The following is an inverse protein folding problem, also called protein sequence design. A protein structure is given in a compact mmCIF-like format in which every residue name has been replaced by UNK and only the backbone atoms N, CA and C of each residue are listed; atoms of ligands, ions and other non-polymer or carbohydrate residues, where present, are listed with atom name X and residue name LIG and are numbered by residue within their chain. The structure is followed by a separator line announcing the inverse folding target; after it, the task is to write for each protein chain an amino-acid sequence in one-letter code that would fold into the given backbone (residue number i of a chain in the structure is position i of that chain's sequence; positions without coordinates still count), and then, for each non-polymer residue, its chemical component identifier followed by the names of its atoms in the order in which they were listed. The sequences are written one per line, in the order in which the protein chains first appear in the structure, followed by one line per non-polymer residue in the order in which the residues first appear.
data_IF_494627414286
#
_entry.id   IF_494627414286
#
_cell.length_a   1.000
_cell.length_b   1.000
_cell.length_c   1.000
_cell.angle_alpha   90.00
_cell.angle_beta   90.00
_cell.angle_gamma   90.00
#
_symmetry.space_group_name_H-M   'P 1'
#
loop_
_entity.id
_entity.type
_entity.pdbx_description
1 polymer ?
#
# COMPACT_ATOMS: atom_id res chain seq x y z
N UNK A 1 -3.83 -5.49 -11.55
CA UNK A 1 -5.15 -5.25 -11.55
C UNK A 1 -6.06 -3.87 -11.80
N UNK A 2 -7.13 -3.73 -11.82
CA UNK A 2 -7.93 -2.40 -12.00
C UNK A 2 -8.52 -2.30 -10.32
N UNK A 3 -8.19 -1.06 -9.99
CA UNK A 3 -8.83 -0.52 -8.62
C UNK A 3 -10.39 -0.77 -8.66
N UNK A 4 -10.76 -1.00 -7.49
CA UNK A 4 -11.70 -1.10 -7.02
C UNK A 4 -12.78 -0.10 -7.11
N UNK A 5 -12.02 1.31 -6.87
CA UNK A 5 -12.71 2.50 -6.73
C UNK A 5 -11.78 3.77 -7.00
N UNK A 6 -12.56 4.73 -7.89
CA UNK A 6 -11.88 5.36 -8.61
C UNK A 6 -11.97 6.75 -8.00
N UNK A 7 -11.28 7.57 -8.27
CA UNK A 7 -11.32 9.64 -7.88
C UNK A 7 -12.65 9.65 -8.60
N UNK A 8 -13.91 10.16 -7.58
CA UNK A 8 -14.74 11.01 -8.45
C UNK A 8 -14.15 12.29 -8.82
N UNK A 9 -14.27 12.00 -10.33
CA UNK A 9 -14.11 13.72 -10.66
C UNK A 9 -15.12 14.58 -10.96
N UNK A 10 -16.07 15.54 -10.71
CA UNK A 10 -17.38 16.57 -11.07
C UNK A 10 -16.12 16.97 -12.36
N UNK A 11 -17.02 17.75 -12.95
CA UNK A 11 -16.51 18.68 -14.07
C UNK A 11 -18.17 19.39 -14.58
N UNK A 12 -17.98 20.50 -14.71
CA UNK A 12 -18.95 21.75 -14.65
C UNK A 12 -18.14 22.65 -15.58
N UNK A 13 -19.15 23.56 -16.55
CA UNK A 13 -18.93 24.68 -17.05
C UNK A 13 -19.59 26.15 -16.53
N UNK A 14 -18.40 26.97 -16.16
CA UNK A 14 -18.77 27.93 -14.85
C UNK A 14 -19.29 28.69 -15.45
N UNK A 15 -18.78 29.67 -17.13
CA UNK A 15 -18.85 30.63 -17.71
C UNK A 15 -17.80 30.56 -18.63
N UNK A 16 -18.31 31.53 -19.87
CA UNK A 16 -17.08 31.28 -20.93
C UNK A 16 -15.57 32.48 -20.44
N UNK A 17 -15.89 33.12 -19.11
CA UNK A 17 -14.80 33.70 -18.54
C UNK A 17 -14.15 32.90 -17.72
N UNK A 18 -14.61 32.06 -16.83
CA UNK A 18 -14.23 31.08 -15.85
C UNK A 18 -14.05 29.86 -16.95
N UNK A 19 -14.57 29.34 -17.37
CA UNK A 19 -14.05 28.03 -18.46
C UNK A 19 -14.68 26.80 -17.51
N UNK A 20 -13.86 25.78 -17.46
CA UNK A 20 -14.33 24.65 -17.19
C UNK A 20 -13.83 24.30 -15.48
N UNK A 21 -14.39 24.05 -14.24
CA UNK A 21 -14.29 23.46 -13.06
C UNK A 21 -14.22 22.40 -13.09
N UNK A 22 -12.89 21.56 -12.43
CA UNK A 22 -12.53 20.16 -12.33
C UNK A 22 -12.35 19.99 -10.88
N UNK A 23 -13.02 18.95 -9.99
CA UNK A 23 -13.09 18.87 -8.89
C UNK A 23 -13.08 17.41 -7.69
N UNK A 24 -12.02 16.96 -7.36
CA UNK A 24 -12.09 16.16 -6.78
C UNK A 24 -11.99 15.97 -5.01
N UNK A 25 -12.83 15.62 -4.25
CA UNK A 25 -13.18 15.81 -2.88
C UNK A 25 -12.55 14.78 -2.21
N UNK A 26 -12.68 13.70 -2.23
CA UNK A 26 -12.40 12.52 -1.57
C UNK A 26 -11.18 11.93 -2.20
N UNK A 27 -10.15 11.93 -1.35
CA UNK A 27 -8.98 11.45 -2.02
C UNK A 27 -8.67 10.12 -1.65
N UNK A 28 -8.06 9.24 -2.73
CA UNK A 28 -7.65 7.96 -2.83
C UNK A 28 -6.53 7.18 -2.62
N UNK A 29 -6.34 6.53 -1.81
CA UNK A 29 -4.85 5.73 -1.08
C UNK A 29 -4.87 4.67 -1.52
N UNK A 30 -3.40 4.26 -2.26
CA UNK A 30 -3.13 3.22 -2.55
C UNK A 30 -1.88 2.77 -1.81
N UNK A 31 -1.61 1.33 -1.68
CA UNK A 31 -0.27 0.86 -0.74
C UNK A 31 0.56 0.23 -2.40
N UNK A 32 1.99 0.87 -2.35
CA UNK A 32 2.67 0.22 -3.56
C UNK A 32 3.84 -0.19 -2.79
N UNK A 33 4.33 -1.22 -2.98
CA UNK A 33 5.52 -1.79 -3.47
C UNK A 33 6.56 -1.55 -4.83
N UNK A 34 7.72 -0.95 -4.55
CA UNK A 34 8.70 -1.13 -4.94
C UNK A 34 9.65 -2.30 -5.63
N UNK A 35 9.60 -2.63 -6.65
CA UNK A 35 10.90 -3.93 -7.31
C UNK A 35 11.90 -2.95 -7.88
N UNK A 36 13.49 -2.64 -6.71
CA UNK A 36 14.37 -2.19 -7.73
C UNK A 36 15.05 -2.90 -8.37
N UNK A 37 14.79 -4.31 -8.67
CA UNK A 37 15.69 -5.20 -9.57
C UNK A 37 14.92 -4.69 -11.68
N UNK A 38 13.51 -4.64 -11.27
CA UNK A 38 12.79 -3.82 -12.39
C UNK A 38 12.60 -2.40 -12.49
N UNK A 39 12.73 -1.48 -11.26
CA UNK A 39 12.68 -0.08 -11.36
C UNK A 39 11.63 0.21 -11.59
N UNK A 40 10.32 -0.28 -10.96
CA UNK A 40 8.79 -0.55 -11.09
C UNK A 40 8.13 -0.63 -9.60
N UNK A 41 7.05 -0.39 -9.51
CA UNK A 41 6.16 -0.37 -8.71
C UNK A 41 4.80 -0.79 -8.75
N UNK A 42 4.53 -1.69 -7.64
CA UNK A 42 3.56 -2.82 -8.02
C UNK A 42 2.42 -2.64 -6.94
N UNK A 43 0.91 -2.50 -7.03
CA UNK A 43 0.04 -2.27 -6.00
C UNK A 43 0.18 -3.41 -5.24
N UNK A 44 -0.24 -3.38 -4.03
CA UNK A 44 -0.08 -4.15 -2.96
C UNK A 44 -1.12 -5.48 -3.08
N UNK A 45 -2.41 -4.54 -4.12
CA UNK A 45 -3.50 -6.14 -4.74
C UNK A 45 -3.18 -6.83 -5.19
N UNK A 46 -2.28 -5.80 -6.42
CA UNK A 46 -1.81 -6.72 -7.57
C UNK A 46 -0.56 -7.74 -7.31
N UNK A 47 0.39 -7.37 -6.44
CA UNK A 47 1.20 -8.46 -5.59
C UNK A 47 0.82 -9.75 -4.98
N UNK A 48 -1.10 -9.17 -4.35
CA UNK A 48 -1.36 -10.39 -4.04
C UNK A 48 -1.95 -11.35 -4.65
N UNK A 49 -2.30 -10.84 -5.91
CA UNK A 49 -2.57 -12.19 -6.87
C UNK A 49 -1.30 -13.02 -7.69
N UNK A 50 -0.10 -12.24 -7.29
CA UNK A 50 0.99 -12.75 -8.09
C UNK A 50 1.54 -13.69 -6.99
N UNK A 51 1.75 -15.10 -6.88
CA UNK A 51 2.08 -16.22 -6.09
C UNK A 51 3.31 -16.48 -5.69
N UNK A 52 4.50 -16.14 -6.46
CA UNK A 52 5.76 -16.12 -6.34
C UNK A 52 6.45 -15.21 -5.87
N UNK A 53 5.98 -13.46 -5.87
CA UNK A 53 5.92 -11.98 -5.28
C UNK A 53 5.44 -11.91 -3.68
N UNK A 54 4.40 -12.68 -4.14
CA UNK A 54 3.44 -12.45 -2.35
C UNK A 54 3.74 -13.28 -1.53
N UNK A 55 4.73 -14.87 -1.91
CA UNK A 55 5.46 -15.23 -0.90
C UNK A 55 6.66 -14.68 -0.44
N UNK A 56 7.56 -14.26 -1.70
CA UNK A 56 8.50 -13.66 -1.45
C UNK A 56 8.22 -12.73 -0.19
N UNK A 57 7.33 -11.83 -0.61
CA UNK A 57 7.17 -10.02 0.15
C UNK A 57 6.30 -10.65 1.54
N UNK A 58 5.57 -12.25 1.70
CA UNK A 58 5.35 -12.90 2.86
C UNK A 58 6.22 -13.20 3.61
N UNK A 59 7.86 -13.72 3.20
CA UNK A 59 8.71 -14.05 3.87
C UNK A 59 9.90 -13.25 4.42
N UNK A 60 9.64 -11.90 3.49
CA UNK A 60 10.06 -10.72 3.97
C UNK A 60 9.49 -10.09 5.20
N UNK A 61 8.91 -10.23 5.25
CA UNK A 61 7.72 -9.48 6.76
C UNK A 61 7.65 -10.64 7.69
N UNK A 62 7.89 -11.85 7.43
CA UNK A 62 8.42 -12.75 8.95
C UNK A 62 9.95 -12.20 9.16
N UNK A 63 11.00 -12.30 8.35
CA UNK A 63 11.96 -11.67 8.17
C UNK A 63 12.27 -10.83 9.41
N UNK A 64 11.05 -9.65 8.88
CA UNK A 64 11.35 -8.49 9.47
C UNK A 64 10.55 -8.47 11.09
N UNK A 65 9.84 -9.65 11.34
CA UNK A 65 9.54 -10.12 12.47
C UNK A 65 10.42 -10.67 13.48
N UNK A 66 11.51 -11.59 12.69
CA UNK A 66 12.05 -12.25 13.49
C UNK A 66 13.67 -11.57 13.91
N UNK A 67 13.79 -10.66 13.23
CA UNK A 67 14.75 -9.78 13.38
C UNK A 67 14.71 -8.80 14.39
N UNK A 68 13.14 -8.53 14.71
CA UNK A 68 12.91 -7.79 15.75
C UNK A 68 12.17 -7.95 17.50
N UNK A 69 12.99 -9.49 17.25
CA UNK A 69 12.02 -10.31 18.25
C UNK A 69 12.93 -10.42 19.50
N UNK A 70 12.52 -10.89 20.31
CA UNK A 70 13.12 -10.70 21.45
C UNK A 70 13.51 -9.52 21.97
N UNK A 71 13.12 -8.28 22.31
CA UNK A 71 13.51 -7.12 22.53
C UNK A 71 14.59 -6.37 22.09
N UNK A 72 14.82 -7.01 20.30
CA UNK A 72 15.36 -5.77 19.54
C UNK A 72 15.36 -4.62 19.14
N UNK A 73 14.95 -3.80 20.13
CA UNK A 73 14.49 -2.19 19.59
C UNK A 73 15.36 -1.34 18.41
N UNK A 74 16.50 -1.42 18.52
CA UNK A 74 17.25 -0.87 17.88
C UNK A 74 17.52 -0.97 16.40
N UNK A 75 17.03 -2.45 15.76
CA UNK A 75 16.36 -3.18 14.28
C UNK A 75 14.99 -3.08 14.03
N UNK A 76 14.10 -3.02 15.19
CA UNK A 76 12.77 -2.08 15.34
C UNK A 76 12.70 -1.12 15.18
N UNK A 77 12.90 -0.09 15.41
CA UNK A 77 13.68 1.68 15.64
C UNK A 77 13.76 1.79 13.76
N UNK A 78 15.02 0.75 13.37
CA UNK A 78 15.45 1.03 11.74
C UNK A 78 13.91 0.74 10.69
N UNK A 79 13.98 -0.42 10.99
CA UNK A 79 12.21 -0.44 10.04
C UNK A 79 11.12 0.55 10.04
N UNK A 80 10.86 0.92 11.08
CA UNK A 80 10.35 2.12 11.34
C UNK A 80 10.41 3.09 9.98
N UNK A 81 11.81 3.18 9.22
CA UNK A 81 12.06 4.13 8.10
C UNK A 81 11.94 3.01 7.08
N UNK A 82 11.18 2.27 6.92
CA UNK A 82 10.93 1.07 5.75
C UNK A 82 9.07 0.84 5.93
N UNK A 83 8.89 0.74 7.01
CA UNK A 83 7.40 0.56 7.15
C UNK A 83 6.92 1.58 8.05
N UNK A 84 6.21 2.47 7.71
CA UNK A 84 5.41 3.31 8.54
C UNK A 84 4.40 3.10 9.09
N UNK A 85 3.79 3.88 10.20
CA UNK A 85 3.02 3.71 10.58
C UNK A 85 0.90 3.54 9.69
N UNK A 86 1.03 4.97 8.95
CA UNK A 86 0.25 4.62 7.49
C UNK A 86 0.18 3.46 6.88
N UNK A 87 1.52 2.92 6.60
CA UNK A 87 1.25 1.71 5.95
C UNK A 87 0.55 0.53 6.27
N UNK A 88 0.60 0.20 7.76
CA UNK A 88 -0.21 -0.23 8.45
C UNK A 88 -1.55 -0.37 8.83
N UNK A 89 -1.30 1.20 8.85
CA UNK A 89 -2.91 1.07 8.85
C UNK A 89 -4.02 0.80 8.20
N UNK A 90 -3.28 1.60 6.95
CA UNK A 90 -3.83 0.99 5.34
C UNK A 90 -4.21 -0.18 5.37
N UNK A 91 -3.08 -0.74 5.76
CA UNK A 91 -3.18 -2.57 5.34
C UNK A 91 -4.20 -3.93 6.54
N UNK A 92 -4.34 -2.66 7.79
CA UNK A 92 -5.59 -2.94 8.82
C UNK A 92 -6.79 -2.76 8.11
N UNK A 93 -7.13 -1.52 8.04
CA UNK A 93 -8.02 -1.41 7.43
C UNK A 93 -8.91 -1.63 5.51
N UNK A 94 -7.38 -2.43 5.17
CA UNK A 94 -8.14 -2.78 3.68
C UNK A 94 -8.75 -3.96 3.80
N UNK A 95 -9.86 -4.24 3.48
CA UNK A 95 -11.04 -5.49 3.68
C UNK A 95 -10.24 -6.90 2.42
N UNK A 96 -9.82 -6.20 1.38
CA UNK A 96 -9.60 -7.07 0.02
C UNK A 96 -8.09 -7.91 0.36
N UNK A 97 -7.43 -7.18 0.98
CA UNK A 97 -5.99 -8.29 1.11
C UNK A 97 -6.07 -9.07 1.53
N UNK A 98 -5.04 -10.18 0.96
CA UNK A 98 -4.29 -11.22 0.76
C UNK A 98 -4.72 -11.93 2.25
N UNK A 99 -4.85 -13.05 2.79
CA UNK A 99 -5.10 -13.31 4.07
C UNK A 99 -3.38 -14.06 4.25
N UNK A 100 -2.47 -14.06 3.61
CA UNK A 100 -0.97 -14.46 3.73
C UNK A 100 -0.02 -13.53 3.98
N UNK A 101 -0.78 -12.32 3.37
CA UNK A 101 -0.10 -10.90 3.44
C UNK A 101 -0.42 -10.09 4.65
N UNK A 102 -2.50 -10.08 5.06
CA UNK A 102 -2.40 -10.28 5.88
C UNK A 102 -2.07 -10.15 7.56
N UNK A 103 -1.69 -11.53 7.45
CA UNK A 103 -0.54 -12.88 8.61
C UNK A 103 0.27 -11.83 8.87
N UNK A 104 0.92 -11.82 7.57
CA UNK A 104 2.33 -11.19 7.65
C UNK A 104 2.34 -9.55 8.34
N UNK A 105 1.38 -8.80 8.14
CA UNK A 105 1.83 -7.57 8.57
C UNK A 105 0.98 -7.60 9.78
N UNK A 106 0.37 -8.15 10.02
CA UNK A 106 -0.61 -8.32 11.69
C UNK A 106 0.59 -8.38 12.92
N UNK A 107 1.65 -9.62 12.12
CA UNK A 107 2.29 -10.33 12.98
C UNK A 107 3.59 -9.30 13.13
#
# INVERSE_FOLDING_TARGET
RMPNTFLKVETARVSERHGWVVQCVEPLQMLAVHIPEENRCVDIMELSEQEDMRTFHYHTLKLYCALCALGNTRVAHALCSHLDQSQLLYTIDNQYLSGMLREGFYN
#
